data_IF_726683138296
#
_entry.id   IF_726683138296
#
_cell.length_a   1.000
_cell.length_b   1.000
_cell.length_c   1.000
_cell.angle_alpha   90.00
_cell.angle_beta   90.00
_cell.angle_gamma   90.00
#
_symmetry.space_group_name_H-M   'P 1'
#
loop_
_entity.id
_entity.type
_entity.pdbx_description
1 polymer ?
#
# COMPACT_ATOMS: atom_id res chain seq x y z
N UNK A 1 -0.99 -1.19 -11.95
CA UNK A 1 -2.66 -2.04 -10.94
C UNK A 1 -2.91 -2.59 -12.32
N UNK A 2 -4.03 -3.90 -11.95
CA UNK A 2 -4.29 -5.02 -13.03
C UNK A 2 -5.33 -4.28 -13.84
N UNK A 3 -5.28 -4.60 -15.48
CA UNK A 3 -5.78 -4.03 -16.67
C UNK A 3 -7.35 -4.37 -15.96
N UNK A 4 -7.43 -5.73 -15.14
CA UNK A 4 -9.29 -5.66 -15.03
C UNK A 4 -9.62 -4.50 -13.98
N UNK A 5 -9.34 -3.53 -13.34
CA UNK A 5 -9.36 -2.55 -12.30
C UNK A 5 -9.88 -0.95 -13.82
N UNK A 6 -9.34 -1.02 -14.70
CA UNK A 6 -8.93 -0.08 -15.72
C UNK A 6 -10.53 -0.09 -16.83
N UNK A 7 -11.31 -1.39 -16.86
CA UNK A 7 -12.64 -1.81 -17.54
C UNK A 7 -13.97 -1.05 -16.28
N UNK A 8 -14.00 -1.50 -14.98
CA UNK A 8 -14.85 -1.02 -14.77
C UNK A 8 -15.72 0.39 -14.84
N UNK A 9 -16.93 0.81 -15.14
CA UNK A 9 -17.86 1.76 -15.26
C UNK A 9 -17.59 3.42 -14.46
N UNK A 10 -17.05 2.77 -13.17
CA UNK A 10 -16.66 3.65 -11.63
C UNK A 10 -15.62 4.45 -11.45
N UNK A 11 -14.86 2.87 -11.42
CA UNK A 11 -13.37 3.03 -11.04
C UNK A 11 -12.23 3.70 -12.31
N UNK A 12 -12.62 3.17 -13.52
CA UNK A 12 -11.93 3.79 -14.95
C UNK A 12 -11.83 5.32 -14.86
N UNK A 13 -12.90 6.02 -14.60
CA UNK A 13 -12.87 7.30 -15.13
C UNK A 13 -11.86 7.84 -14.05
N UNK A 14 -11.57 7.57 -12.97
CA UNK A 14 -10.82 8.01 -11.45
C UNK A 14 -9.84 7.87 -11.92
N UNK A 15 -9.46 6.15 -12.04
CA UNK A 15 -7.95 5.61 -12.24
C UNK A 15 -7.33 6.37 -13.23
N UNK A 16 -8.25 7.04 -14.55
CA UNK A 16 -7.67 7.48 -15.64
C UNK A 16 -7.60 9.03 -15.53
N UNK A 17 -8.42 9.84 -14.34
CA UNK A 17 -8.40 10.95 -14.36
C UNK A 17 -6.43 11.41 -13.34
N UNK A 18 -6.37 10.15 -12.43
CA UNK A 18 -5.16 10.07 -11.60
C UNK A 18 -4.26 9.98 -12.50
N UNK A 19 -3.98 9.87 -13.38
CA UNK A 19 -3.09 9.83 -14.32
C UNK A 19 -1.96 8.29 -13.49
N UNK A 20 -2.61 7.42 -13.40
CA UNK A 20 -1.73 6.35 -12.30
C UNK A 20 -1.16 5.49 -13.56
N UNK A 21 0.22 5.17 -13.54
CA UNK A 21 0.66 4.37 -14.53
C UNK A 21 1.06 3.44 -14.23
N UNK A 22 0.05 2.09 -14.52
CA UNK A 22 0.09 0.83 -14.07
C UNK A 22 1.45 0.02 -14.56
N UNK A 23 1.99 0.30 -13.27
CA UNK A 23 3.14 -0.40 -12.61
C UNK A 23 2.96 -2.08 -12.71
N UNK A 24 3.23 -2.70 -14.06
CA UNK A 24 2.59 -4.64 -14.10
C UNK A 24 3.78 -5.20 -12.85
N UNK A 25 3.11 -6.14 -12.09
CA UNK A 25 4.37 -6.77 -11.21
C UNK A 25 4.47 -8.00 -12.07
N UNK A 26 3.82 -8.43 -13.38
CA UNK A 26 4.38 -9.28 -14.26
C UNK A 26 5.52 -9.10 -15.07
N UNK A 27 5.73 -7.55 -15.51
CA UNK A 27 6.84 -7.25 -16.03
C UNK A 27 7.94 -6.12 -15.25
N UNK A 28 8.22 -6.21 -14.08
CA UNK A 28 9.20 -5.72 -12.57
C UNK A 28 10.20 -4.66 -13.39
N UNK A 29 10.39 -5.40 -14.11
CA UNK A 29 12.03 -4.59 -14.40
C UNK A 29 11.39 -3.16 -15.32
N UNK A 30 10.55 -3.47 -15.98
CA UNK A 30 10.17 -2.34 -17.48
C UNK A 30 9.15 -1.35 -16.51
N UNK A 31 8.34 -1.86 -15.57
CA UNK A 31 7.70 -1.02 -14.66
C UNK A 31 8.39 -0.26 -14.01
N UNK A 32 9.62 -0.46 -13.02
CA UNK A 32 10.66 -0.35 -12.81
C UNK A 32 11.16 1.34 -13.14
N UNK A 33 12.20 1.17 -14.19
CA UNK A 33 12.52 1.94 -15.27
C UNK A 33 11.37 3.36 -15.92
N UNK A 34 10.45 2.70 -15.90
CA UNK A 34 9.65 3.18 -16.25
C UNK A 34 8.68 4.59 -15.45
N UNK A 35 8.89 4.34 -14.00
CA UNK A 35 8.97 5.17 -12.74
C UNK A 35 9.92 6.14 -12.57
N UNK A 36 11.42 5.47 -12.39
CA UNK A 36 12.00 6.06 -12.59
C UNK A 36 12.54 7.70 -14.06
N UNK A 37 12.11 7.02 -15.13
CA UNK A 37 11.95 8.71 -16.28
C UNK A 37 10.97 9.09 -15.88
N UNK A 38 9.69 8.61 -15.52
CA UNK A 38 8.36 9.79 -14.57
C UNK A 38 9.09 10.57 -13.78
N UNK A 39 9.77 10.06 -12.74
CA UNK A 39 10.62 10.90 -11.68
C UNK A 39 11.16 11.74 -12.14
N UNK A 40 12.34 11.69 -13.09
CA UNK A 40 13.52 12.26 -13.66
C UNK A 40 12.68 13.25 -14.47
N UNK A 41 11.20 12.90 -14.90
CA UNK A 41 10.61 14.47 -15.83
C UNK A 41 9.93 14.76 -15.09
N UNK A 42 10.14 15.15 -13.74
CA UNK A 42 9.31 15.75 -12.28
C UNK A 42 7.38 15.20 -12.35
N UNK A 43 7.53 13.99 -12.97
CA UNK A 43 6.24 13.45 -12.51
C UNK A 43 5.81 13.13 -10.88
N UNK A 44 4.82 12.79 -10.98
CA UNK A 44 4.50 12.21 -8.95
C UNK A 44 4.40 10.58 -9.75
N UNK A 45 5.05 9.66 -9.05
CA UNK A 45 5.17 8.52 -9.06
C UNK A 45 4.38 8.16 -7.33
N UNK A 46 3.48 7.49 -7.45
CA UNK A 46 2.75 6.76 -5.99
C UNK A 46 2.90 5.58 -5.67
N UNK A 47 3.74 5.17 -5.13
CA UNK A 47 4.36 3.72 -4.47
C UNK A 47 4.00 3.23 -3.12
N UNK A 48 3.37 2.08 -2.95
CA UNK A 48 2.85 0.86 -2.11
C UNK A 48 3.96 0.21 -1.43
N UNK A 49 5.48 0.73 -0.71
CA UNK A 49 6.20 -0.04 -0.25
C UNK A 49 5.98 -1.65 0.68
N UNK A 50 4.55 -1.28 1.16
CA UNK A 50 4.14 -2.63 1.56
C UNK A 50 3.62 -3.86 0.82
N UNK A 51 3.28 -3.24 -0.32
CA UNK A 51 3.25 -4.33 -1.63
C UNK A 51 1.45 -4.71 -1.41
N UNK A 52 0.57 -4.92 -0.39
CA UNK A 52 -0.82 -5.09 -0.10
C UNK A 52 -1.25 -4.09 1.28
N UNK A 53 -1.93 -4.28 0.94
CA UNK A 53 -3.28 -3.68 1.99
C UNK A 53 -3.14 -4.85 3.26
N UNK A 54 -2.68 -4.11 4.49
CA UNK A 54 -2.59 -4.59 5.76
C UNK A 54 -3.74 -5.37 6.15
N UNK A 55 -4.01 -6.39 6.94
CA UNK A 55 -4.86 -6.95 7.32
C UNK A 55 -5.28 -6.99 9.11
N UNK A 56 -3.84 -6.20 9.35
CA UNK A 56 -3.46 -5.67 10.77
C UNK A 56 -3.51 -4.15 11.01
N UNK A 57 -4.10 -3.41 9.70
CA UNK A 57 -3.53 -1.99 9.75
C UNK A 57 -2.39 -1.26 10.53
N UNK A 58 -1.52 -2.16 10.45
CA UNK A 58 -0.30 -1.57 11.09
C UNK A 58 0.31 -1.79 9.80
N UNK A 59 1.07 -1.10 9.73
CA UNK A 59 2.44 -1.30 8.71
C UNK A 59 3.66 -2.22 8.86
N UNK A 60 3.52 -3.27 7.54
CA UNK A 60 4.28 -4.01 7.37
C UNK A 60 5.43 -3.76 6.71
N UNK A 61 6.73 -4.65 6.81
CA UNK A 61 7.89 -4.82 6.62
C UNK A 61 7.90 -3.78 4.79
N UNK A 62 8.62 -3.27 4.49
CA UNK A 62 9.04 -2.06 3.45
C UNK A 62 9.90 -3.31 2.18
N UNK A 63 9.32 -3.37 1.21
CA UNK A 63 9.58 -3.54 0.11
C UNK A 63 10.90 -2.21 -0.29
N UNK A 64 12.24 -2.27 -1.24
CA UNK A 64 13.61 -1.49 -1.06
C UNK A 64 13.26 -0.40 -2.36
N UNK A 65 12.26 -1.01 -3.04
CA UNK A 65 11.66 -0.83 -4.64
C UNK A 65 11.90 1.16 -4.83
N UNK A 66 10.80 1.81 -3.59
CA UNK A 66 10.88 3.25 -3.43
C UNK A 66 12.00 3.75 -3.27
N UNK A 67 12.80 3.42 -2.44
CA UNK A 67 14.11 3.86 -2.52
C UNK A 67 15.05 3.90 -3.78
N UNK A 68 14.99 2.59 -4.08
CA UNK A 68 15.93 2.64 -5.11
C UNK A 68 15.29 3.43 -6.08
N UNK A 69 14.17 3.83 -6.52
CA UNK A 69 13.76 4.99 -7.61
C UNK A 69 14.03 6.28 -7.12
N UNK A 70 13.97 6.67 -5.75
CA UNK A 70 14.08 7.47 -5.23
C UNK A 70 15.78 8.30 -5.35
N UNK A 71 16.63 7.00 -5.16
CA UNK A 71 18.09 7.04 -5.68
C UNK A 71 18.31 7.56 -6.97
N UNK A 72 17.95 6.28 -7.86
CA UNK A 72 18.26 6.92 -9.10
C UNK A 72 17.68 7.89 -9.73
N UNK A 73 16.43 8.37 -9.74
CA UNK A 73 16.04 9.73 -10.52
C UNK A 73 16.74 10.82 -9.36
N UNK A 74 17.46 10.75 -8.30
CA UNK A 74 17.77 11.88 -7.90
C UNK A 74 16.28 12.66 -6.78
N UNK A 75 15.75 12.52 -6.23
CA UNK A 75 14.09 13.06 -5.73
C UNK A 75 13.75 12.50 -4.59
N UNK A 76 13.48 13.14 -3.93
CA UNK A 76 12.62 12.79 -2.34
C UNK A 76 11.56 11.87 -2.67
N UNK A 77 11.16 11.22 -1.54
CA UNK A 77 10.34 10.48 -1.03
C UNK A 77 9.54 11.59 -0.18
N UNK A 78 8.08 11.65 -0.66
CA UNK A 78 7.23 12.37 0.71
C UNK A 78 6.16 11.24 1.07
N UNK A 79 6.44 11.16 2.66
CA UNK A 79 5.64 9.67 3.11
C UNK A 79 4.36 10.41 3.24
N UNK A 80 3.17 8.59 2.93
CA UNK A 80 2.10 9.52 3.03
C UNK A 80 1.07 8.13 3.49
N UNK A 81 0.39 8.71 5.19
CA UNK A 81 -0.28 7.79 5.91
C UNK A 81 -1.94 8.08 6.02
N UNK A 82 -2.65 6.86 5.62
CA UNK A 82 -3.88 7.48 5.18
C UNK A 82 -4.62 6.15 6.22
N UNK A 83 -5.77 6.56 7.06
CA UNK A 83 -6.13 5.86 8.09
C UNK A 83 -8.00 6.45 8.05
N UNK A 84 -8.71 4.86 8.12
CA UNK A 84 -10.33 5.21 8.69
C UNK A 84 -10.50 4.67 7.03
N UNK A 85 -9.83 4.69 5.83
CA UNK A 85 -10.44 3.99 4.01
C UNK A 85 -10.79 2.89 4.63
N UNK A 86 -10.37 1.67 5.47
CA UNK A 86 -10.50 0.80 5.67
C UNK A 86 -11.76 0.15 5.89
N UNK A 87 -12.48 1.01 6.40
CA UNK A 87 -14.20 1.37 7.23
C UNK A 87 -14.57 1.46 6.25
N UNK A 88 -14.58 1.59 4.98
CA UNK A 88 -15.23 2.09 3.28
C UNK A 88 -15.41 1.41 2.86
N UNK A 89 -13.74 0.04 2.61
CA UNK A 89 -13.24 -0.48 1.87
C UNK A 89 -11.94 -1.43 2.41
N UNK A 90 -12.66 -2.93 2.77
CA UNK A 90 -10.99 -3.57 3.24
C UNK A 90 -11.41 -5.01 3.09
N UNK A 91 -10.16 -5.53 2.82
CA UNK A 91 -10.04 -7.47 1.91
C UNK A 91 -10.98 -7.98 3.09
N UNK A 92 -12.13 -8.96 2.50
CA UNK A 92 -12.85 -9.89 3.49
C UNK A 92 -14.43 -8.89 3.86
N UNK A 93 -14.27 -7.81 3.75
CA UNK A 93 -15.62 -7.23 4.44
C UNK A 93 -16.65 -6.93 3.63
N UNK A 94 -17.81 -6.75 3.74
CA UNK A 94 -18.18 -6.10 2.97
C UNK A 94 -18.49 -4.69 2.87
N UNK A 95 -18.69 -4.30 1.20
CA UNK A 95 -18.33 -2.76 0.59
C UNK A 95 -19.41 -2.04 1.43
N UNK A 96 -18.98 -0.97 1.97
CA UNK A 96 -19.65 0.22 2.37
C UNK A 96 -20.01 1.31 1.59
N UNK A 97 -20.29 1.02 -0.16
CA UNK A 97 -20.73 2.55 -0.88
C UNK A 97 -22.00 3.13 -0.39
N UNK A 98 -21.64 4.44 -0.39
CA UNK A 98 -22.56 5.15 0.23
C UNK A 98 -21.95 6.26 1.10
N UNK A 99 -23.06 7.25 1.80
CA UNK A 99 -22.87 8.32 2.50
C UNK A 99 -22.68 7.57 3.57
N UNK A 100 -21.49 7.48 4.21
CA UNK A 100 -21.03 6.66 5.19
C UNK A 100 -21.08 7.49 6.80
N UNK A 101 -20.49 8.84 5.90
CA UNK A 101 -19.44 9.66 7.29
C UNK A 101 -18.61 9.34 8.36
N UNK A 102 -17.90 8.22 7.13
CA UNK A 102 -16.77 7.67 8.04
C UNK A 102 -15.44 8.39 7.97
N UNK A 103 -14.90 9.35 9.06
CA UNK A 103 -14.25 9.95 9.22
C UNK A 103 -12.72 9.31 8.29
N UNK A 104 -12.08 9.96 7.32
CA UNK A 104 -11.10 9.62 6.94
C UNK A 104 -9.97 10.65 7.00
N UNK A 105 -8.89 10.21 8.03
CA UNK A 105 -7.66 11.39 7.89
C UNK A 105 -6.62 10.96 7.49
N UNK A 106 -5.51 11.71 6.79
CA UNK A 106 -4.44 11.76 5.69
C UNK A 106 -3.53 12.31 6.09
N UNK A 107 -2.11 11.53 6.53
CA UNK A 107 -1.21 12.42 7.24
C UNK A 107 0.26 12.78 6.22
N UNK A 108 0.10 13.90 5.63
CA UNK A 108 1.74 14.22 4.79
C UNK A 108 2.67 14.58 5.32
N UNK A 109 4.07 13.62 5.34
CA UNK A 109 4.73 14.13 6.23
C UNK A 109 6.05 14.88 5.51
N UNK A 110 7.15 15.33 5.96
CA UNK A 110 7.96 15.52 5.57
C UNK A 110 8.82 15.17 4.51
N UNK A 111 9.62 15.51 3.23
CA UNK A 111 10.29 14.87 2.20
C UNK A 111 11.51 14.41 2.36
N UNK A 112 11.59 13.26 2.43
CA UNK A 112 13.08 12.38 2.81
C UNK A 112 13.70 12.25 1.46
N UNK A 113 14.94 13.03 1.46
CA UNK A 113 16.09 13.25 0.95
C UNK A 113 16.38 11.50 0.36
N UNK A 114 17.16 11.19 -0.71
CA UNK A 114 17.62 10.22 -1.45
C UNK A 114 18.92 10.03 -0.71
N UNK A 115 19.52 8.90 -0.37
CA UNK A 115 20.91 8.04 0.23
C UNK A 115 20.89 7.01 0.11
N UNK A 116 22.42 6.84 -0.29
CA UNK A 116 22.57 4.87 0.00
C UNK A 116 22.86 4.86 1.67
N UNK A 117 22.90 3.45 1.96
CA UNK A 117 22.16 2.57 0.92
C UNK A 117 20.63 2.42 1.29
N UNK A 118 20.22 1.91 -0.04
CA UNK A 118 18.64 1.68 -0.25
C UNK A 118 18.21 1.15 0.95
N UNK A 119 18.28 0.12 1.57
CA UNK A 119 18.41 -0.65 3.26
C UNK A 119 17.70 0.82 3.90
N UNK A 120 18.66 1.44 4.44
CA UNK A 120 18.89 2.36 5.28
C UNK A 120 18.01 3.54 4.76
N UNK A 121 17.74 3.64 3.54
CA UNK A 121 16.42 4.79 3.18
C UNK A 121 14.84 4.20 3.34
N UNK A 122 14.55 3.01 3.50
CA UNK A 122 13.87 2.08 3.03
C UNK A 122 13.26 1.99 4.91
N UNK A 123 14.48 1.63 5.88
CA UNK A 123 14.41 1.87 7.45
C UNK A 123 13.57 3.43 7.38
N UNK A 124 14.20 4.44 7.23
CA UNK A 124 13.81 5.58 7.53
C UNK A 124 12.67 5.92 7.30
N UNK A 125 11.92 6.03 5.90
CA UNK A 125 10.90 5.77 5.44
C UNK A 125 9.79 5.02 6.56
N UNK A 126 10.09 3.54 6.23
CA UNK A 126 9.16 2.90 7.56
C UNK A 126 9.44 3.42 8.81
N UNK A 127 10.18 3.95 9.59
CA UNK A 127 10.08 4.69 10.68
C UNK A 127 9.31 5.59 10.94
N UNK A 128 9.42 6.45 10.10
CA UNK A 128 8.82 7.76 9.69
C UNK A 128 7.45 7.56 9.57
N UNK A 129 6.80 6.70 8.82
CA UNK A 129 5.38 6.10 8.37
C UNK A 129 4.67 5.63 9.34
N UNK A 130 5.76 4.74 10.53
CA UNK A 130 5.19 4.45 11.20
C UNK A 130 4.55 5.06 12.75
N UNK A 131 5.84 6.36 12.62
CA UNK A 131 5.35 7.23 13.80
C UNK A 131 4.02 7.83 13.43
N UNK A 132 3.99 8.21 11.97
CA UNK A 132 2.74 9.21 11.37
C UNK A 132 1.56 8.28 11.37
N UNK A 133 2.08 6.87 11.13
CA UNK A 133 0.12 6.62 11.61
C UNK A 133 -0.30 6.36 12.86
N UNK A 134 0.65 6.05 13.83
CA UNK A 134 0.56 6.18 15.53
C UNK A 134 -0.01 6.95 15.92
N UNK A 135 0.26 8.68 15.39
CA UNK A 135 0.02 9.81 15.91
C UNK A 135 -1.29 9.81 15.32
N UNK A 136 -1.34 9.53 14.20
CA UNK A 136 -2.77 9.98 13.01
C UNK A 136 -4.47 9.20 13.97
N UNK A 137 -3.74 8.02 14.72
CA UNK A 137 -4.55 6.91 14.90
C UNK A 137 -4.82 7.33 16.54
N UNK A 138 -4.05 8.34 17.13
CA UNK A 138 -4.52 9.30 18.61
C UNK A 138 -5.64 9.72 18.37
N UNK A 139 -5.93 10.67 17.25
CA UNK A 139 -7.04 11.43 16.97
C UNK A 139 -8.30 10.43 16.95
N UNK A 140 -8.81 9.11 16.89
CA UNK A 140 -9.40 8.43 16.40
C UNK A 140 -10.06 7.46 17.72
N UNK A 141 -11.54 7.62 17.50
CA UNK A 141 -12.71 6.90 18.70
C UNK A 141 -11.49 5.10 18.29
N UNK A 142 -11.52 4.16 18.99
CA UNK A 142 -11.53 3.13 18.83
C UNK A 142 -11.88 2.01 19.14
N UNK A 143 -13.45 1.69 18.98
CA UNK A 143 -13.86 0.92 20.11
C UNK A 143 -13.47 -0.23 20.26
N UNK A 144 -13.40 -0.83 20.82
CA UNK A 144 -13.58 -2.70 21.33
C UNK A 144 -13.77 -3.46 20.99
N UNK A 145 -13.61 -4.26 20.58
CA UNK A 145 -13.92 -5.34 19.63
C UNK A 145 -14.37 -5.10 17.84
N UNK A 146 -13.77 -4.40 17.54
CA UNK A 146 -14.40 -3.72 16.34
C UNK A 146 -13.11 -4.28 15.19
N UNK A 147 -13.68 -4.68 14.12
CA UNK A 147 -12.77 -5.66 12.73
C UNK A 147 -11.62 -4.46 11.98
N UNK A 148 -11.87 -3.58 12.46
CA UNK A 148 -11.14 -2.12 11.43
C UNK A 148 -10.28 -1.76 12.49
N UNK A 149 -10.43 -2.09 13.80
CA UNK A 149 -9.53 -1.72 15.07
C UNK A 149 -8.03 -2.52 15.21
N UNK A 150 -7.02 -2.18 15.37
CA UNK A 150 -5.70 -2.58 15.44
C UNK A 150 -5.38 -4.15 16.66
N UNK A 151 -5.47 -5.28 16.86
CA UNK A 151 -5.62 -5.67 18.16
C UNK A 151 -4.53 -4.92 18.99
N UNK A 152 -3.46 -4.16 18.77
CA UNK A 152 -3.03 -3.44 19.88
C UNK A 152 -3.64 -1.92 20.60
N UNK A 153 -4.88 -1.78 19.93
CA UNK A 153 -5.90 -1.10 20.39
C UNK A 153 -6.75 -1.86 20.90
N UNK A 154 -6.86 -3.28 21.43
CA UNK A 154 -8.18 -3.28 21.46
C UNK A 154 -9.44 -4.02 20.36
N UNK A 155 -8.97 -3.70 19.39
CA UNK A 155 -9.54 -4.30 18.47
C UNK A 155 -9.98 -5.92 17.79
N UNK A 156 -10.19 -6.23 16.96
CA UNK A 156 -10.72 -7.95 16.48
C UNK A 156 -9.68 -7.99 14.75
N UNK A 157 -9.62 -6.91 14.33
CA UNK A 157 -8.28 -7.11 13.79
C UNK A 157 -7.39 -8.37 14.18
N UNK A 158 -6.62 -8.88 12.84
CA UNK A 158 -5.66 -9.71 13.34
C UNK A 158 -4.43 -9.20 13.63
N UNK A 159 -3.49 -9.86 14.28
CA UNK A 159 -2.28 -9.26 14.89
C UNK A 159 -1.05 -9.19 13.44
N UNK A 160 0.01 -8.39 13.62
CA UNK A 160 0.76 -8.19 12.10
C UNK A 160 1.15 -9.57 12.08
N UNK A 161 1.49 -10.43 12.98
CA UNK A 161 2.13 -11.89 12.70
C UNK A 161 0.54 -12.69 12.05
N UNK A 162 -0.28 -13.03 12.13
CA UNK A 162 -1.11 -13.33 12.38
C UNK A 162 -1.68 -13.01 10.41
N UNK A 163 -1.69 -11.47 10.16
CA UNK A 163 -1.70 -10.92 9.00
C UNK A 163 -0.53 -11.33 8.16
N UNK A 164 0.46 -11.62 7.98
CA UNK A 164 1.23 -11.83 7.61
C UNK A 164 0.73 -13.56 7.00
N UNK A 165 1.05 -14.35 7.72
CA UNK A 165 0.71 -16.14 7.90
C UNK A 165 -0.41 -15.90 6.85
N UNK A 166 -1.37 -15.27 7.12
CA UNK A 166 -2.65 -15.21 6.25
C UNK A 166 -2.31 -14.82 4.84
N UNK A 167 -1.56 -13.55 4.52
CA UNK A 167 -0.94 -13.12 3.43
C UNK A 167 0.00 -14.09 2.86
N UNK A 168 0.56 -14.97 3.21
CA UNK A 168 1.83 -15.80 2.88
C UNK A 168 0.86 -17.18 2.32
N UNK A 169 -0.31 -17.41 2.99
CA UNK A 169 -0.72 -18.82 2.50
C UNK A 169 -1.64 -18.21 1.51
N UNK A 170 -2.42 -16.63 0.83
CA UNK A 170 -3.11 -17.03 0.29
C UNK A 170 -2.04 -16.57 -1.05
N UNK A 171 -0.54 -16.10 -1.14
CA UNK A 171 0.36 -15.83 -2.07
C UNK A 171 0.80 -17.51 -2.28
N UNK A 172 0.44 -18.68 -1.92
CA UNK A 172 0.81 -19.82 -2.07
C UNK A 172 -0.06 -20.37 -2.69
N UNK A 173 -1.21 -19.95 -2.08
CA UNK A 173 -2.47 -20.66 -3.18
C UNK A 173 -2.45 -20.25 -4.30
N UNK A 174 -2.21 -19.00 -4.66
CA UNK A 174 -2.28 -18.04 -5.97
C UNK A 174 -1.32 -19.08 -6.89
N UNK A 175 -0.44 -19.30 -6.54
CA UNK A 175 0.98 -19.97 -6.94
C UNK A 175 0.81 -20.96 -7.63
N UNK A 176 0.26 -21.66 -6.57
CA UNK A 176 -0.31 -23.38 -6.86
C UNK A 176 -1.21 -23.25 -7.62
N UNK A 177 -2.82 -22.31 -8.29
CA UNK A 177 -3.44 -22.55 -9.09
C UNK A 177 -2.91 -22.35 -10.19
N UNK A 178 -1.78 -21.35 -10.27
CA UNK A 178 -0.79 -20.69 -11.67
C UNK A 178 -0.22 -21.95 -12.37
N UNK A 179 0.47 -22.65 -11.51
CA UNK A 179 1.39 -24.03 -11.35
C UNK A 179 0.72 -24.83 -12.22
N UNK A 180 -1.01 -25.40 -11.71
CA UNK A 180 -1.69 -26.12 -11.83
C UNK A 180 -2.55 -26.02 -13.53
N UNK A 181 -2.44 -24.50 -13.75
CA UNK A 181 -2.56 -23.67 -15.05
C UNK A 181 -1.94 -24.21 -16.44
N UNK A 182 -0.93 -23.99 -16.17
CA UNK A 182 0.67 -24.15 -16.85
C UNK A 182 0.84 -25.77 -16.89
N UNK A 183 0.59 -26.78 -16.41
CA UNK A 183 0.61 -27.73 -16.57
C UNK A 183 0.11 -28.30 -16.86
N UNK A 184 -1.41 -27.97 -16.83
CA UNK A 184 -2.53 -28.68 -17.83
C UNK A 184 -2.90 -28.14 -19.20
N UNK A 185 -1.87 -27.29 -19.66
CA UNK A 185 -2.05 -27.23 -21.22
C UNK A 185 -1.15 -27.37 -22.37
#
# INVERSE_FOLDING_TARGET
AKKEVFDNKISGPIMRALKHIPVDRAAGADSYKAAVDFLRRGELVGVYPEATISRSFEIKDFKSGAARMAIEAGVPIVPVVIWGAQRVWTKGFPKRLGRTNTPISIAVGEPIQPFEPASGLTEKLHATMKTMLTDLQQGYDHPAGEYWVPARLGGSAPTLEQANKMDAADAEAKAASRRSRETGS
#
